data_IF_623554934285
#
_entry.id   IF_623554934285
#
_cell.length_a   1.000
_cell.length_b   1.000
_cell.length_c   1.000
_cell.angle_alpha   90.00
_cell.angle_beta   90.00
_cell.angle_gamma   90.00
#
_symmetry.space_group_name_H-M   'P 1'
#
loop_
_entity.id
_entity.type
_entity.pdbx_description
1 polymer ?
#
# COMPACT_ATOMS: atom_id res chain seq x y z
N UNK A 1 7.85 66.82 16.65
CA UNK A 1 7.26 66.00 16.86
C UNK A 1 6.83 65.11 15.46
N UNK A 2 7.54 64.47 14.56
CA UNK A 2 7.28 64.02 13.47
C UNK A 2 7.27 62.92 13.34
N UNK A 3 6.43 61.95 14.12
CA UNK A 3 6.58 59.94 13.29
C UNK A 3 6.65 59.74 12.11
N UNK A 4 7.96 59.31 11.54
CA UNK A 4 7.89 58.96 9.96
C UNK A 4 7.01 57.70 9.58
N UNK A 5 6.33 57.83 8.67
CA UNK A 5 5.67 56.98 7.56
C UNK A 5 6.52 56.07 7.02
N UNK A 6 6.58 54.93 7.62
CA UNK A 6 7.42 54.16 6.80
C UNK A 6 7.06 53.96 5.57
N UNK A 7 7.90 53.94 4.12
CA UNK A 7 7.22 54.00 2.93
C UNK A 7 7.20 52.20 2.20
N UNK A 8 7.34 51.61 2.57
CA UNK A 8 7.28 50.18 1.96
C UNK A 8 5.70 49.59 3.04
N UNK A 9 5.29 50.30 3.54
CA UNK A 9 3.64 48.99 3.82
C UNK A 9 3.85 48.09 3.14
N UNK A 10 3.31 47.09 4.08
CA UNK A 10 2.94 46.08 3.21
C UNK A 10 2.45 45.44 2.18
N UNK A 11 3.27 45.02 1.61
CA UNK A 11 2.29 45.02 -0.14
C UNK A 11 1.63 43.54 0.13
N UNK A 12 0.75 43.54 0.14
CA UNK A 12 -0.26 42.55 -0.11
C UNK A 12 -0.18 41.79 -0.78
N UNK A 13 0.30 40.23 -0.82
CA UNK A 13 0.95 39.43 -1.63
C UNK A 13 -0.07 39.31 -2.85
N UNK A 14 0.03 39.71 -4.10
CA UNK A 14 -0.91 39.52 -5.37
C UNK A 14 -1.73 38.06 -5.46
N UNK A 15 -1.08 36.91 -4.72
CA UNK A 15 -0.74 35.83 -4.79
C UNK A 15 -1.78 35.33 -3.71
N UNK A 16 -2.13 36.42 -2.74
CA UNK A 16 -2.93 35.53 -1.85
C UNK A 16 -3.96 34.91 -2.07
N UNK A 17 -4.01 33.82 -1.83
CA UNK A 17 -5.02 32.78 -1.79
C UNK A 17 -6.79 33.09 -1.26
N UNK A 18 -7.27 33.09 -2.55
CA UNK A 18 -8.75 33.75 -2.05
C UNK A 18 -9.12 32.88 -0.89
N UNK A 19 -9.96 32.62 -0.39
CA UNK A 19 -10.71 31.58 1.07
C UNK A 19 -11.74 31.72 -0.05
N UNK A 20 -11.99 30.11 -0.65
CA UNK A 20 -12.77 29.63 -0.93
C UNK A 20 -13.95 29.58 -0.34
N UNK A 21 -15.12 30.46 -0.68
CA UNK A 21 -16.59 30.62 0.27
C UNK A 21 -17.30 29.57 0.30
N UNK A 22 -16.75 27.94 -0.79
CA UNK A 22 -17.45 26.88 -0.64
C UNK A 22 -16.29 25.58 0.50
N UNK A 23 -15.43 26.56 1.00
CA UNK A 23 -14.48 25.36 1.44
C UNK A 23 -14.82 24.38 2.15
N UNK A 24 -15.40 23.29 1.40
CA UNK A 24 -15.68 21.91 1.93
C UNK A 24 -14.15 21.70 3.30
N UNK A 25 -14.57 21.73 4.69
CA UNK A 25 -13.69 21.44 5.38
C UNK A 25 -12.96 20.22 5.30
N UNK A 26 -11.61 20.30 5.09
CA UNK A 26 -10.50 19.61 4.67
C UNK A 26 -10.73 18.10 5.52
N UNK A 27 -11.50 16.90 5.35
CA UNK A 27 -11.37 16.18 6.13
C UNK A 27 -10.27 15.54 6.99
N UNK A 28 -9.39 16.17 8.18
CA UNK A 28 -8.58 15.21 8.61
C UNK A 28 -8.33 14.34 7.80
N UNK A 29 -7.23 14.02 6.94
CA UNK A 29 -6.76 12.57 6.58
C UNK A 29 -5.93 11.73 7.52
N UNK A 30 -6.55 10.91 8.58
CA UNK A 30 -6.51 10.64 9.45
C UNK A 30 -4.91 9.86 9.43
N UNK A 31 -3.62 9.81 9.43
CA UNK A 31 -2.50 9.13 9.47
C UNK A 31 -2.23 8.34 9.88
N UNK A 32 -2.65 6.77 8.83
CA UNK A 32 -2.50 5.30 9.39
C UNK A 32 -1.35 4.93 9.54
N UNK A 33 -1.61 4.14 10.89
CA UNK A 33 -0.27 3.84 11.74
C UNK A 33 0.44 2.77 10.37
N UNK A 34 1.49 3.21 10.70
CA UNK A 34 2.87 1.76 10.25
C UNK A 34 2.51 0.18 10.76
N UNK A 35 2.71 -0.53 9.72
CA UNK A 35 2.45 -2.18 9.84
C UNK A 35 3.83 -2.68 10.90
N UNK A 36 4.58 -1.56 10.84
CA UNK A 36 6.14 -2.10 11.74
C UNK A 36 6.19 -1.45 12.75
N UNK A 37 6.39 -2.15 13.90
CA UNK A 37 6.02 -1.58 15.22
C UNK A 37 7.92 -1.88 15.28
N UNK A 38 8.39 -0.82 15.12
CA UNK A 38 10.08 -1.50 15.06
C UNK A 38 10.02 -1.06 17.00
N UNK A 39 10.32 -2.36 17.90
CA UNK A 39 11.04 -1.19 19.47
C UNK A 39 12.10 -0.72 19.03
N UNK A 40 11.97 0.37 20.18
CA UNK A 40 12.97 1.30 20.17
C UNK A 40 14.68 0.47 19.93
N UNK A 41 15.48 0.76 18.85
CA UNK A 41 16.34 0.10 19.23
C UNK A 41 16.88 -1.29 17.78
N UNK A 42 15.01 -1.83 17.30
CA UNK A 42 15.36 -2.49 15.98
C UNK A 42 15.52 -1.25 14.58
N UNK A 43 16.49 -2.04 14.19
CA UNK A 43 17.07 -1.55 12.85
C UNK A 43 16.80 -2.23 11.65
N UNK A 44 16.03 -1.33 10.41
CA UNK A 44 16.18 -2.71 9.62
C UNK A 44 17.18 -2.54 8.75
N UNK A 45 18.08 -3.74 9.04
CA UNK A 45 19.08 -4.56 8.36
C UNK A 45 19.22 -5.35 7.14
N UNK A 46 20.21 -5.74 6.10
CA UNK A 46 20.44 -5.94 5.29
C UNK A 46 20.20 -7.15 5.62
N UNK A 47 20.94 -8.48 7.02
CA UNK A 47 20.81 -9.40 7.26
C UNK A 47 19.87 -9.97 7.54
N UNK A 48 19.10 -9.05 7.82
CA UNK A 48 17.19 -9.68 8.00
C UNK A 48 16.58 -9.86 6.93
N UNK A 49 17.06 -11.36 6.50
CA UNK A 49 16.37 -11.54 4.78
C UNK A 49 14.98 -11.51 5.01
N UNK A 50 14.23 -12.49 6.16
CA UNK A 50 12.87 -12.23 6.14
C UNK A 50 12.02 -11.10 6.54
N UNK A 51 12.49 -10.01 7.09
CA UNK A 51 11.64 -9.18 7.50
C UNK A 51 11.45 -7.80 5.99
N UNK A 52 12.91 -8.24 5.27
CA UNK A 52 12.61 -7.52 3.91
C UNK A 52 12.33 -8.50 2.60
N UNK A 53 12.04 -9.47 3.05
CA UNK A 53 11.59 -10.37 1.67
C UNK A 53 9.83 -10.28 1.61
N UNK A 54 9.60 -9.64 3.03
CA UNK A 54 7.53 -9.26 3.17
C UNK A 54 7.23 -7.77 2.34
N UNK A 55 8.39 -6.86 1.81
CA UNK A 55 8.41 -5.97 1.90
C UNK A 55 9.26 -5.43 -0.20
N UNK A 56 9.49 -6.69 -0.67
CA UNK A 56 9.70 -6.60 -1.94
C UNK A 56 8.18 -7.87 -2.98
N UNK A 57 8.00 -7.52 -4.25
CA UNK A 57 7.08 -8.26 -4.94
C UNK A 57 7.67 -9.51 -4.85
N UNK A 58 6.63 -10.33 -5.53
CA UNK A 58 7.21 -12.00 -6.31
C UNK A 58 7.83 -11.72 -7.34
N UNK A 59 8.04 -10.39 -8.06
CA UNK A 59 9.28 -10.56 -9.45
C UNK A 59 10.18 -9.94 -8.58
N UNK A 60 10.75 -9.69 -7.43
CA UNK A 60 12.08 -9.08 -6.89
C UNK A 60 11.91 -7.59 -6.50
N UNK A 61 10.71 -6.79 -7.34
CA UNK A 61 10.87 -4.87 -6.83
C UNK A 61 10.25 -4.75 -5.63
N UNK A 62 11.11 -3.90 -5.62
CA UNK A 62 10.73 -2.90 -3.77
C UNK A 62 9.10 -2.37 -3.74
N UNK A 63 8.35 -2.29 -3.34
CA UNK A 63 7.09 -2.43 -2.86
C UNK A 63 7.16 -0.96 -2.49
N UNK A 64 6.34 0.28 -2.82
CA UNK A 64 6.00 1.55 -2.67
C UNK A 64 5.56 1.29 -1.36
N UNK A 65 5.64 2.58 -1.03
CA UNK A 65 5.45 3.39 0.54
C UNK A 65 3.91 2.88 0.84
N UNK A 66 2.94 3.43 -0.27
CA UNK A 66 1.85 3.88 -0.54
C UNK A 66 1.12 2.67 0.07
N UNK A 67 1.96 0.98 -0.31
CA UNK A 67 1.32 -0.11 -0.37
C UNK A 67 1.75 -0.61 0.95
N UNK A 68 3.02 -0.88 1.23
CA UNK A 68 3.27 -0.81 2.51
C UNK A 68 3.00 -0.49 3.60
N UNK A 69 2.22 1.16 3.73
CA UNK A 69 1.68 1.93 4.66
C UNK A 69 2.84 2.31 5.70
N UNK A 70 4.23 2.24 5.25
CA UNK A 70 5.64 2.73 6.42
C UNK A 70 5.45 4.11 6.35
N UNK A 71 6.24 4.30 7.24
CA UNK A 71 6.89 5.81 7.28
C UNK A 71 7.59 5.76 6.51
N UNK A 72 8.16 7.29 6.09
CA UNK A 72 9.42 7.79 5.15
C UNK A 72 10.34 7.22 5.54
N UNK A 73 10.91 7.40 6.69
CA UNK A 73 12.43 7.16 7.78
C UNK A 73 12.45 5.92 7.29
N UNK A 74 11.29 5.06 7.64
CA UNK A 74 10.99 3.51 7.56
C UNK A 74 11.38 3.35 6.02
N UNK A 75 10.69 3.38 4.97
CA UNK A 75 10.99 3.45 3.72
C UNK A 75 12.36 3.29 3.26
N UNK A 76 13.22 4.74 3.68
CA UNK A 76 14.86 4.79 2.95
C UNK A 76 15.31 3.98 3.43
N UNK A 77 15.48 3.89 4.87
CA UNK A 77 16.08 2.48 5.28
C UNK A 77 16.17 1.43 5.06
N UNK A 78 14.81 0.73 4.66
CA UNK A 78 14.35 -0.27 4.17
C UNK A 78 14.99 -0.50 2.58
N UNK A 79 14.69 0.82 2.22
CA UNK A 79 15.38 0.48 0.58
C UNK A 79 17.00 0.29 0.29
N UNK A 80 17.37 1.21 0.82
CA UNK A 80 18.88 1.03 1.33
C UNK A 80 19.20 -0.41 2.17
N UNK A 81 18.36 -0.84 3.22
CA UNK A 81 18.81 -2.54 3.72
C UNK A 81 18.17 -3.86 2.08
N UNK A 82 17.71 -2.97 1.49
CA UNK A 82 17.32 -3.90 0.26
C UNK A 82 18.57 -3.86 -1.12
N UNK A 83 18.60 -2.85 -1.08
CA UNK A 83 19.97 -2.25 -2.04
C UNK A 83 21.20 -3.29 -1.63
N UNK A 84 21.80 -3.33 -0.40
CA UNK A 84 22.72 -3.53 0.43
C UNK A 84 22.31 -5.11 0.18
N UNK A 85 21.35 -5.59 0.56
CA UNK A 85 21.03 -7.33 0.65
C UNK A 85 21.14 -7.75 -0.93
N UNK A 86 20.91 -6.98 -2.46
CA UNK A 86 20.62 -7.48 -3.53
C UNK A 86 22.41 -7.61 -3.71
N UNK A 87 22.88 -6.67 -4.25
CA UNK A 87 24.59 -6.54 -4.37
C UNK A 87 25.69 -7.59 -3.34
N UNK A 88 24.72 -8.29 -2.18
CA UNK A 88 25.54 -9.32 -1.42
C UNK A 88 25.08 -10.70 -1.57
N UNK A 89 23.86 -10.77 -2.85
CA UNK A 89 23.48 -12.03 -3.31
C UNK A 89 22.15 -11.82 -2.60
N UNK A 90 21.97 -11.95 -1.61
CA UNK A 90 20.77 -12.04 -0.32
C UNK A 90 19.51 -12.13 -0.91
N UNK A 91 19.10 -11.20 -1.89
CA UNK A 91 17.87 -11.22 -2.45
C UNK A 91 18.20 -10.82 -4.18
N UNK A 92 17.63 -11.52 -5.19
CA UNK A 92 17.91 -11.61 -6.74
C UNK A 92 17.15 -9.90 -7.00
N UNK A 93 17.74 -9.79 -7.91
CA UNK A 93 17.32 -8.64 -9.00
C UNK A 93 16.52 -8.51 -9.69
N UNK A 94 16.04 -10.04 -9.69
CA UNK A 94 14.87 -10.75 -11.35
C UNK A 94 14.41 -11.93 -10.14
N UNK A 95 13.11 -11.89 -10.44
CA UNK A 95 12.27 -13.60 -10.18
C UNK A 95 12.41 -13.93 -10.92
N UNK A 96 12.81 -15.72 -11.23
CA UNK A 96 12.78 -16.37 -11.92
C UNK A 96 11.13 -16.45 -12.49
N UNK A 97 11.25 -16.08 -13.81
CA UNK A 97 9.78 -16.17 -14.87
C UNK A 97 9.03 -17.30 -14.39
N UNK A 98 10.02 -18.64 -14.86
CA UNK A 98 9.07 -19.79 -14.66
C UNK A 98 8.42 -20.52 -13.55
N UNK A 99 9.12 -19.96 -12.40
CA UNK A 99 8.77 -19.87 -10.99
C UNK A 99 7.06 -19.26 -10.86
N UNK A 100 7.37 -18.17 -11.31
CA UNK A 100 5.78 -17.01 -11.75
C UNK A 100 5.28 -17.34 -11.86
N UNK A 101 4.91 -18.17 -13.16
CA UNK A 101 4.31 -19.00 -13.98
C UNK A 101 3.37 -19.90 -13.41
N UNK A 102 4.55 -20.81 -12.64
CA UNK A 102 3.86 -21.91 -11.96
C UNK A 102 2.79 -21.62 -10.79
N UNK A 103 3.39 -20.55 -10.08
CA UNK A 103 2.60 -20.02 -9.37
C UNK A 103 0.84 -19.52 -9.60
N UNK A 104 1.32 -18.36 -10.75
CA UNK A 104 0.24 -17.95 -11.35
C UNK A 104 -0.62 -18.97 -11.55
N UNK A 105 -0.33 -19.93 -12.47
CA UNK A 105 -1.19 -21.32 -12.75
C UNK A 105 -1.67 -21.80 -11.58
N UNK A 106 -0.49 -22.17 -10.53
CA UNK A 106 -1.49 -22.84 -9.76
C UNK A 106 -2.69 -21.88 -8.61
N UNK A 107 -2.82 -20.67 -8.78
CA UNK A 107 -3.59 -19.56 -8.28
C UNK A 107 -4.90 -19.12 -9.11
N UNK A 108 -4.59 -19.58 -10.43
CA UNK A 108 -5.44 -19.65 -11.31
C UNK A 108 -6.46 -20.94 -11.25
N UNK A 109 -5.74 -22.51 -10.98
CA UNK A 109 -6.63 -23.38 -10.78
C UNK A 109 -7.67 -23.22 -9.49
N UNK A 110 -6.81 -22.94 -8.89
CA UNK A 110 -7.68 -22.69 -7.31
C UNK A 110 -8.94 -22.13 -7.37
N UNK A 111 -8.76 -20.94 -8.25
CA UNK A 111 -9.50 -19.94 -8.54
C UNK A 111 -10.87 -20.66 -8.87
N UNK A 112 -10.58 -21.12 -10.32
CA UNK A 112 -11.28 -21.78 -11.21
C UNK A 112 -12.56 -23.05 -10.03
N UNK A 113 -11.64 -23.96 -9.53
CA UNK A 113 -12.40 -24.85 -8.57
C UNK A 113 -13.26 -24.26 -7.47
N UNK A 114 -12.70 -22.79 -6.82
CA UNK A 114 -13.64 -22.13 -6.02
C UNK A 114 -14.93 -21.41 -6.57
N UNK A 115 -14.72 -21.01 -7.94
CA UNK A 115 -15.66 -20.47 -8.88
C UNK A 115 -16.80 -21.83 -9.09
N UNK A 116 -16.08 -22.73 -9.59
CA UNK A 116 -17.15 -24.31 -9.85
C UNK A 116 -18.22 -24.48 -8.68
N UNK A 117 -17.01 -24.57 -7.71
CA UNK A 117 -18.04 -25.22 -6.25
C UNK A 117 -19.44 -24.16 -5.52
N UNK A 118 -18.98 -22.84 -6.17
CA UNK A 118 -19.49 -22.07 -5.85
C UNK A 118 -20.86 -21.55 -6.67
N UNK A 119 -20.87 -22.05 -8.13
CA UNK A 119 -21.59 -21.85 -8.71
C UNK A 119 -22.76 -22.74 -8.68
N UNK A 120 -22.16 -23.99 -8.39
CA UNK A 120 -22.74 -25.18 -7.88
C UNK A 120 -23.60 -25.17 -6.80
N UNK A 121 -23.22 -24.36 -5.62
CA UNK A 121 -24.16 -24.29 -4.32
C UNK A 121 -24.71 -23.14 -4.77
N UNK A 122 -24.92 -22.40 -5.78
CA UNK A 122 -25.80 -21.46 -6.31
C UNK A 122 -27.05 -22.12 -6.39
N UNK A 123 -26.68 -23.29 -7.46
CA UNK A 123 -27.78 -23.80 -8.35
C UNK A 123 -28.65 -24.56 -7.13
N UNK A 124 -27.97 -25.25 -6.56
CA UNK A 124 -28.87 -25.92 -5.62
C UNK A 124 -28.88 -25.27 -4.43
N UNK A 125 -29.19 -24.15 -4.12
CA UNK A 125 -30.02 -23.25 -3.22
C UNK A 125 -31.01 -22.36 -3.99
N UNK A 126 -31.01 -22.43 -5.27
CA UNK A 126 -32.32 -21.74 -6.16
C UNK A 126 -32.98 -22.83 -6.41
N UNK A 127 -32.41 -23.90 -6.57
CA UNK A 127 -33.59 -24.69 -6.43
C UNK A 127 -34.38 -25.39 -5.42
N UNK A 128 -33.62 -25.55 -4.47
CA UNK A 128 -34.03 -25.38 -2.91
C UNK A 128 -35.20 -24.11 -2.50
N UNK A 129 -34.74 -22.73 -2.81
CA UNK A 129 -35.47 -21.81 -2.42
C UNK A 129 -36.95 -21.59 -3.64
N UNK A 130 -36.81 -22.21 -5.05
CA UNK A 130 -37.87 -22.67 -6.00
C UNK A 130 -38.96 -23.74 -5.33
N UNK A 131 -38.35 -24.67 -4.65
CA UNK A 131 -39.47 -25.91 -4.04
C UNK A 131 -40.23 -25.13 -2.77
N UNK A 132 -39.25 -24.55 -2.09
CA UNK A 132 -39.96 -23.86 -0.92
C UNK A 132 -41.04 -23.07 -1.03
N UNK A 133 -40.72 -22.08 -2.41
CA UNK A 133 -42.05 -21.73 -2.78
C UNK A 133 -43.23 -22.08 -3.32
N UNK A 134 -43.21 -23.21 -4.24
CA UNK A 134 -44.35 -23.95 -4.39
C UNK A 134 -44.96 -24.91 -3.32
N UNK A 135 -44.72 -24.55 -2.25
CA UNK A 135 -45.45 -25.44 -0.71
C UNK A 135 -46.11 -24.00 -0.18
N UNK A 136 -45.99 -22.95 -0.14
CA UNK A 136 -47.24 -21.85 0.23
C UNK A 136 -48.02 -21.84 -1.11
#
# INVERSE_FOLDING_TARGET
IGKKRDPFGKKRDPFGKKRDPFGKKKRSVRRRMSPIKLKRGDQIQYRNVWLISRFISQQGKIVSRRMTRLTLKQQRLLTIAIKQARILSLLSFHANEKLLEKKRREWAAKNKKRAFRNKSRAFRNKNRAFRNRKKQ
#
